data_IF_059426762724
#
_entry.id   IF_059426762724
#
_cell.length_a   1.000
_cell.length_b   1.000
_cell.length_c   1.000
_cell.angle_alpha   90.00
_cell.angle_beta   90.00
_cell.angle_gamma   90.00
#
_symmetry.space_group_name_H-M   'P 1'
#
loop_
_entity.id
_entity.type
_entity.pdbx_description
1 polymer ?
#
# COMPACT_ATOMS: atom_id res chain seq x y z
N UNK A 1 41.49 -2.87 23.40
CA UNK A 1 40.06 -3.50 23.21
C UNK A 1 38.94 -3.02 23.84
N UNK A 2 38.62 -2.19 24.80
CA UNK A 2 37.78 -1.42 25.76
C UNK A 2 37.41 -0.18 24.77
N UNK A 3 38.13 0.37 24.04
CA UNK A 3 37.30 1.42 23.05
C UNK A 3 36.67 1.09 21.70
N UNK A 4 37.80 0.28 21.54
CA UNK A 4 37.01 -0.70 20.26
C UNK A 4 35.44 -1.35 20.37
N UNK A 5 35.38 -1.48 21.80
CA UNK A 5 33.80 -2.05 22.65
C UNK A 5 32.90 -1.01 21.99
N UNK A 6 33.29 0.27 22.79
CA UNK A 6 32.72 1.44 23.06
C UNK A 6 32.41 2.01 21.77
N UNK A 7 32.95 2.14 20.56
CA UNK A 7 32.96 2.77 19.31
C UNK A 7 31.68 1.65 18.74
N UNK A 8 31.80 0.39 19.12
CA UNK A 8 30.83 -0.54 18.43
C UNK A 8 29.67 -0.30 18.43
N UNK A 9 29.60 -0.16 20.29
CA UNK A 9 28.36 -0.10 20.69
C UNK A 9 27.52 1.35 20.21
N UNK A 10 28.24 2.01 20.12
CA UNK A 10 27.73 3.21 20.10
C UNK A 10 27.06 3.38 18.40
N UNK A 11 28.10 2.81 17.39
CA UNK A 11 27.40 2.46 15.87
C UNK A 11 26.01 2.13 16.16
N UNK A 12 26.08 1.44 16.80
CA UNK A 12 24.80 0.44 17.02
C UNK A 12 23.71 1.41 17.54
N UNK A 13 23.76 1.99 18.31
CA UNK A 13 22.93 3.07 18.76
C UNK A 13 22.47 3.72 18.26
N UNK A 14 23.27 4.49 17.19
CA UNK A 14 23.03 4.93 16.09
C UNK A 14 22.33 4.80 15.27
N UNK A 15 22.62 3.73 14.84
CA UNK A 15 21.60 2.84 13.46
C UNK A 15 20.55 2.58 13.99
N UNK A 16 20.20 2.03 15.48
CA UNK A 16 19.02 1.72 15.84
C UNK A 16 17.99 3.39 16.16
N UNK A 17 19.21 3.81 16.33
CA UNK A 17 17.73 5.42 16.65
C UNK A 17 17.76 5.85 15.28
N UNK A 18 18.56 5.87 14.33
CA UNK A 18 17.83 6.53 13.04
C UNK A 18 16.99 5.79 12.28
N UNK A 19 17.05 4.55 12.44
CA UNK A 19 15.92 2.88 12.02
C UNK A 19 14.80 3.62 12.82
N UNK A 20 15.00 4.01 13.76
CA UNK A 20 13.54 4.07 14.55
C UNK A 20 13.07 5.53 14.23
N UNK A 21 13.75 6.88 13.82
CA UNK A 21 13.50 8.12 13.57
C UNK A 21 12.51 7.65 11.95
N UNK A 22 13.73 6.93 11.25
CA UNK A 22 13.02 6.80 9.88
C UNK A 22 11.64 6.06 9.56
N UNK A 23 11.52 5.04 10.83
CA UNK A 23 9.74 4.14 10.62
C UNK A 23 9.20 5.33 11.29
N UNK A 24 9.21 6.02 12.42
CA UNK A 24 8.66 7.09 13.17
C UNK A 24 7.93 8.26 12.07
N UNK A 25 8.88 8.42 10.92
CA UNK A 25 8.49 9.66 9.36
C UNK A 25 7.65 8.90 8.87
N UNK A 26 7.92 7.52 7.96
CA UNK A 26 7.27 6.70 7.32
C UNK A 26 5.70 6.49 8.22
N UNK A 27 5.57 6.34 8.87
CA UNK A 27 4.45 5.66 9.72
C UNK A 27 3.23 7.43 9.14
N UNK A 28 3.89 8.62 10.17
CA UNK A 28 3.26 10.27 10.29
C UNK A 28 3.03 10.43 8.82
N UNK A 29 3.81 10.11 7.80
CA UNK A 29 3.60 9.95 6.29
C UNK A 29 2.36 9.23 5.67
N UNK A 30 2.30 8.16 6.30
CA UNK A 30 1.02 7.09 6.15
C UNK A 30 -0.51 7.97 6.24
N UNK A 31 -0.30 8.22 7.80
CA UNK A 31 -1.17 8.66 8.31
C UNK A 31 -1.82 9.73 7.68
N UNK A 32 -0.96 10.32 6.93
CA UNK A 32 -2.17 11.81 6.38
C UNK A 32 -2.31 11.46 4.92
N UNK A 33 -2.21 10.18 4.09
CA UNK A 33 -2.82 9.66 2.99
C UNK A 33 -4.47 9.67 3.65
N UNK A 34 -5.05 9.99 2.46
CA UNK A 34 -6.28 9.49 2.12
C UNK A 34 -6.13 8.02 2.17
N UNK A 35 -5.71 7.20 2.13
CA UNK A 35 -5.98 5.60 1.70
C UNK A 35 -6.03 5.18 3.39
N UNK A 36 -5.03 5.92 4.17
CA UNK A 36 -5.22 6.16 6.03
C UNK A 36 -6.58 6.10 6.10
N UNK A 37 -7.08 7.60 6.48
CA UNK A 37 -8.26 8.50 6.45
C UNK A 37 -9.32 7.19 5.93
N UNK A 38 -9.46 6.96 5.02
CA UNK A 38 -10.47 5.63 4.37
C UNK A 38 -10.55 4.27 4.84
N UNK A 39 -9.65 3.47 4.73
CA UNK A 39 -9.40 2.68 5.37
C UNK A 39 -9.04 2.64 6.89
N UNK A 40 -8.56 3.29 7.48
CA UNK A 40 -8.09 2.95 9.28
C UNK A 40 -7.19 2.18 9.29
N UNK A 41 -6.75 1.43 8.45
CA UNK A 41 -5.98 0.53 8.24
C UNK A 41 -4.36 0.89 9.08
N UNK A 42 -4.12 0.34 10.11
CA UNK A 42 -2.91 0.86 11.15
C UNK A 42 -1.72 0.82 9.81
N UNK A 43 -0.23 1.80 10.08
CA UNK A 43 0.59 1.25 9.25
C UNK A 43 1.34 -0.19 9.13
N UNK A 44 1.55 -0.36 10.62
CA UNK A 44 1.88 -1.63 11.00
C UNK A 44 1.32 -2.65 10.73
N UNK A 45 0.34 -2.85 9.99
CA UNK A 45 -0.51 -3.88 9.79
C UNK A 45 -0.53 -3.91 8.12
N UNK A 46 -0.40 -2.41 7.89
CA UNK A 46 -0.32 -2.57 5.87
C UNK A 46 0.77 -2.93 5.71
N UNK A 47 2.17 -2.66 6.80
CA UNK A 47 3.46 -2.84 6.30
C UNK A 47 3.68 -4.65 6.60
N UNK A 48 2.69 -5.27 6.53
CA UNK A 48 2.51 -7.18 7.18
C UNK A 48 2.19 -7.90 6.33
N UNK A 49 0.96 -7.10 5.80
CA UNK A 49 0.27 -7.60 4.92
C UNK A 49 0.54 -7.47 3.50
N UNK A 50 0.54 -8.60 2.33
CA UNK A 50 1.01 -8.45 0.73
C UNK A 50 -0.32 -7.82 0.22
N UNK A 51 -1.29 -7.74 0.29
CA UNK A 51 -2.34 -7.58 0.50
C UNK A 51 -2.59 -6.06 0.57
N UNK A 52 -2.63 -5.49 1.68
CA UNK A 52 -3.03 -4.14 1.49
C UNK A 52 -1.33 -3.38 0.89
N UNK A 53 -0.23 -3.85 1.06
CA UNK A 53 0.95 -3.43 0.28
C UNK A 53 0.66 -3.25 -1.01
N UNK A 54 0.27 -3.87 -1.21
CA UNK A 54 -0.57 -3.98 -3.10
C UNK A 54 -1.86 -2.72 -3.16
N UNK A 55 -2.23 -2.66 -2.46
CA UNK A 55 -3.32 -2.00 -2.83
C UNK A 55 -2.73 -0.26 -2.24
N UNK A 56 -1.80 -0.38 -0.76
CA UNK A 56 -1.37 1.03 -0.81
C UNK A 56 -0.74 1.50 -1.52
N UNK A 57 0.61 0.63 -2.08
CA UNK A 57 1.56 0.85 -3.41
C UNK A 57 0.39 1.15 -5.36
N UNK A 58 -0.59 0.52 -5.17
CA UNK A 58 -1.49 1.35 -6.30
C UNK A 58 -1.82 2.50 -5.74
N UNK A 59 -2.52 2.71 -4.75
CA UNK A 59 -2.83 4.31 -4.21
C UNK A 59 -1.73 5.56 -4.44
N UNK A 60 -0.72 4.84 -4.04
CA UNK A 60 0.91 5.52 -4.25
C UNK A 60 1.19 5.85 -5.32
N UNK A 61 1.19 4.85 -6.29
CA UNK A 61 1.33 5.30 -7.93
C UNK A 61 0.06 6.15 -8.83
N UNK A 62 -0.83 6.14 -8.16
CA UNK A 62 -2.18 6.88 -8.87
C UNK A 62 -2.35 8.24 -8.22
N UNK A 63 -1.80 8.46 -6.79
CA UNK A 63 -1.84 9.81 -6.36
C UNK A 63 -1.42 10.93 -6.70
N UNK A 64 -0.28 11.35 -7.27
CA UNK A 64 0.47 12.10 -8.50
C UNK A 64 -0.15 12.35 -9.47
N UNK A 65 -1.35 11.67 -9.93
CA UNK A 65 -1.76 11.79 -11.30
C UNK A 65 -2.49 13.10 -11.31
N UNK A 66 -2.51 14.07 -12.78
CA UNK A 66 -2.62 15.57 -12.39
C UNK A 66 -4.74 15.68 -12.51
N UNK A 67 -5.47 16.38 -12.45
CA UNK A 67 -6.59 16.36 -12.82
C UNK A 67 -7.90 16.06 -11.58
N UNK A 68 -8.99 16.22 -11.66
CA UNK A 68 -9.97 16.25 -10.89
C UNK A 68 -10.01 14.55 -10.94
N UNK A 69 -9.66 13.79 -9.23
CA UNK A 69 -9.81 12.71 -8.72
C UNK A 69 -10.53 12.20 -7.50
N UNK A 70 -10.70 11.47 -7.43
CA UNK A 70 -12.04 11.03 -6.15
C UNK A 70 -11.14 9.53 -6.21
N UNK A 71 -10.41 8.85 -4.92
CA UNK A 71 -10.63 7.23 -4.63
C UNK A 71 -11.26 6.63 -3.58
N UNK A 72 -11.83 5.52 -3.92
CA UNK A 72 -12.50 4.92 -3.17
C UNK A 72 -11.67 2.98 -2.81
N UNK A 73 -11.84 2.76 -1.63
CA UNK A 73 -10.59 2.00 -1.50
C UNK A 73 -11.61 0.48 -0.85
N UNK A 74 -11.68 -0.36 -0.99
CA UNK A 74 -12.19 -2.09 -0.32
C UNK A 74 -13.68 -1.75 -0.67
N UNK A 75 -13.91 -1.80 -1.84
CA UNK A 75 -15.75 -0.98 -2.14
C UNK A 75 -16.07 -2.67 -2.85
N UNK A 76 -17.37 -2.66 -1.58
CA UNK A 76 -18.09 -4.47 -1.86
C UNK A 76 -19.13 -3.85 -2.94
N UNK A 77 -19.28 -4.72 -3.84
CA UNK A 77 -20.03 -4.68 -4.73
C UNK A 77 -21.15 -5.88 -4.84
N UNK A 78 -22.68 -5.66 -5.16
CA UNK A 78 -23.43 -6.76 -5.14
C UNK A 78 -22.98 -7.66 -6.44
N UNK A 79 -23.03 -8.52 -6.00
CA UNK A 79 -23.36 -9.70 -7.54
C UNK A 79 -24.73 -10.00 -8.00
N UNK A 80 -24.83 -10.80 -9.08
CA UNK A 80 -26.22 -10.95 -9.36
C UNK A 80 -26.83 -12.76 -8.81
N UNK A 81 -26.20 -13.48 -8.00
CA UNK A 81 -26.09 -14.14 -6.71
C UNK A 81 -26.86 -14.15 -5.70
N UNK A 82 -26.51 -12.55 -5.44
CA UNK A 82 -26.54 -11.94 -4.15
C UNK A 82 -25.11 -11.66 -3.52
N UNK A 83 -24.30 -12.48 -3.45
CA UNK A 83 -22.82 -12.58 -3.15
C UNK A 83 -22.67 -11.29 -3.19
N UNK A 84 -21.17 -10.45 -2.58
CA UNK A 84 -20.32 -9.32 -2.87
C UNK A 84 -19.31 -9.72 -3.48
N UNK A 85 -18.65 -8.75 -3.99
CA UNK A 85 -17.17 -8.89 -4.33
C UNK A 85 -16.79 -7.99 -3.90
N UNK A 86 -15.31 -7.78 -3.31
CA UNK A 86 -14.46 -6.39 -2.76
C UNK A 86 -13.70 -6.47 -3.97
N UNK A 87 -13.65 -5.24 -4.12
CA UNK A 87 -12.97 -4.24 -5.02
C UNK A 87 -11.93 -3.10 -4.27
N UNK A 88 -10.46 -3.46 -4.83
CA UNK A 88 -9.65 -2.87 -3.58
C UNK A 88 -9.15 -1.51 -4.16
N UNK A 89 -9.05 -0.79 -5.47
CA UNK A 89 -8.79 0.54 -5.38
C UNK A 89 -10.18 0.72 -6.45
N UNK A 90 -10.52 1.95 -6.50
CA UNK A 90 -11.57 2.60 -7.76
C UNK A 90 -10.97 4.20 -7.50
N UNK A 91 -10.79 4.17 -8.74
CA UNK A 91 -10.42 6.01 -9.25
C UNK A 91 -11.16 6.27 -10.22
N UNK A 92 -11.64 7.50 -9.50
CA UNK A 92 -12.76 8.50 -10.33
C UNK A 92 -12.11 9.54 -10.85
N UNK A 93 -11.93 9.50 -11.70
CA UNK A 93 -10.81 10.49 -12.74
C UNK A 93 -11.89 11.41 -13.66
N UNK A 94 -11.30 12.79 -13.87
CA UNK A 94 -12.32 13.47 -14.93
C UNK A 94 -11.88 13.03 -16.24
N UNK A 95 -11.05 11.40 -16.40
CA UNK A 95 -10.47 10.81 -17.55
C UNK A 95 -12.05 9.38 -18.09
N UNK A 96 -11.97 9.20 -16.68
CA UNK A 96 -13.00 7.44 -16.22
C UNK A 96 -13.01 7.27 -15.29
N UNK A 97 -13.57 6.23 -14.73
CA UNK A 97 -13.71 5.12 -13.49
C UNK A 97 -12.51 3.82 -14.45
N UNK A 98 -11.25 3.94 -12.90
CA UNK A 98 -10.51 3.02 -13.82
C UNK A 98 -10.74 2.14 -12.11
N UNK A 99 -10.63 0.61 -12.32
CA UNK A 99 -10.89 -0.19 -11.35
C UNK A 99 -9.79 -1.28 -11.32
N UNK A 100 -8.88 -0.86 -10.14
CA UNK A 100 -7.72 -1.93 -9.91
C UNK A 100 -8.15 -2.95 -9.12
N UNK A 101 -7.65 -4.18 -9.27
CA UNK A 101 -7.82 -5.21 -8.35
C UNK A 101 -6.36 -5.52 -7.79
N UNK A 102 -5.45 -5.23 -7.26
CA UNK A 102 -4.13 -5.80 -6.40
C UNK A 102 -4.34 -7.53 -6.64
N UNK A 103 -3.20 -8.10 -7.25
CA UNK A 103 -2.42 -9.31 -7.12
C UNK A 103 -1.31 -9.12 -6.89
N UNK A 104 -0.78 -10.38 -5.78
CA UNK A 104 0.75 -10.59 -5.43
C UNK A 104 0.76 -12.10 -6.07
N UNK A 105 0.91 -12.52 -6.85
CA UNK A 105 1.47 -13.93 -7.59
C UNK A 105 3.18 -13.80 -7.53
N UNK A 106 3.41 -15.13 -6.89
CA UNK A 106 4.91 -15.75 -6.27
C UNK A 106 5.33 -16.55 -7.74
N UNK A 107 4.47 -17.01 -8.53
CA UNK A 107 4.53 -17.39 -9.98
C UNK A 107 4.79 -16.91 -11.75
N UNK A 108 5.19 -17.03 -12.55
CA UNK A 108 5.20 -16.85 -13.83
C UNK A 108 3.45 -16.46 -14.15
N UNK A 109 2.71 -15.27 -14.81
CA UNK A 109 1.46 -15.53 -15.27
C UNK A 109 1.03 -15.77 -16.74
N UNK A 110 0.82 -16.77 -17.30
CA UNK A 110 0.61 -16.69 -18.47
C UNK A 110 -0.79 -16.60 -18.99
N UNK A 111 -0.60 -15.82 -20.12
CA UNK A 111 -1.74 -15.51 -21.45
C UNK A 111 -1.43 -15.04 -22.09
N UNK A 112 -2.37 -14.52 -23.20
CA UNK A 112 -2.82 -13.82 -24.67
C UNK A 112 -4.16 -12.90 -24.13
N UNK A 113 -4.41 -12.31 -25.35
CA UNK A 113 -5.25 -11.37 -25.29
C UNK A 113 -7.06 -12.17 -25.98
N UNK A 114 -6.27 -13.45 -26.40
CA UNK A 114 -7.49 -14.60 -26.52
C UNK A 114 -7.83 -15.32 -26.12
N UNK A 115 -7.78 -15.66 -24.81
CA UNK A 115 -8.05 -16.42 -23.91
C UNK A 115 -9.01 -15.63 -22.86
N UNK A 116 -10.38 -16.58 -22.93
CA UNK A 116 -11.42 -15.64 -22.05
C UNK A 116 -11.06 -17.00 -20.63
N UNK A 117 -11.16 -16.29 -19.66
CA UNK A 117 -11.15 -16.18 -18.01
C UNK A 117 -12.31 -16.88 -18.15
#
# INVERSE_FOLDING_TARGET
MKEIAIIFITVIVVLFTAAGCINLYKKKKYEKTLYFVQTGNPFNKVMQDIGLIGEYFTYQCLAPLNGYKKFIFNCYLPKADGETTEVDVILLHESGIYVFESKNYSSWIFGNESQTF
#
